data_IF_390112475941
#
_entry.id   IF_390112475941
#
_cell.length_a   1.000
_cell.length_b   1.000
_cell.length_c   1.000
_cell.angle_alpha   90.00
_cell.angle_beta   90.00
_cell.angle_gamma   90.00
#
_symmetry.space_group_name_H-M   'P 1'
#
loop_
_entity.id
_entity.type
_entity.pdbx_description
1 polymer ?
#
# COMPACT_ATOMS: atom_id res chain seq x y z
N UNK A 1 20.12 -1.22 -33.52
CA UNK A 1 19.03 -0.30 -32.67
C UNK A 1 18.99 0.57 -31.67
N UNK A 2 18.81 1.69 -31.31
CA UNK A 2 18.86 2.01 -29.64
C UNK A 2 17.31 1.42 -29.45
N UNK A 3 17.32 0.89 -28.38
CA UNK A 3 16.06 0.16 -27.75
C UNK A 3 14.80 0.87 -27.44
N UNK A 4 15.59 1.91 -27.33
CA UNK A 4 14.35 3.44 -26.58
C UNK A 4 13.85 4.32 -27.68
N UNK A 5 14.75 4.08 -29.19
CA UNK A 5 13.94 4.75 -30.44
C UNK A 5 13.42 3.50 -31.03
N UNK A 6 12.80 2.02 -30.85
CA UNK A 6 13.40 0.96 -31.42
C UNK A 6 11.03 1.15 -31.87
N UNK A 7 10.17 1.20 -30.78
CA UNK A 7 9.08 1.56 -31.13
C UNK A 7 8.19 2.65 -31.88
N UNK A 8 9.10 4.09 -31.57
CA UNK A 8 8.70 4.87 -32.33
C UNK A 8 9.33 5.10 -33.89
N UNK A 9 9.92 4.32 -34.06
CA UNK A 9 10.34 3.78 -35.55
C UNK A 9 8.95 3.03 -35.99
N UNK A 10 8.74 2.10 -35.54
CA UNK A 10 7.40 1.65 -35.27
C UNK A 10 6.06 1.87 -35.62
N UNK A 11 5.65 3.12 -34.93
CA UNK A 11 4.69 4.28 -34.12
C UNK A 11 5.06 5.07 -35.95
N UNK A 12 5.98 5.51 -36.38
CA UNK A 12 6.24 6.12 -37.44
C UNK A 12 5.46 5.59 -38.61
N UNK A 13 5.37 3.90 -38.82
CA UNK A 13 4.76 3.67 -40.15
C UNK A 13 3.38 3.15 -39.58
N UNK A 14 2.08 3.64 -38.63
CA UNK A 14 1.42 3.41 -38.41
C UNK A 14 0.32 4.12 -38.84
N UNK A 15 -0.97 3.36 -39.13
CA UNK A 15 -1.99 4.22 -39.79
C UNK A 15 -3.21 3.83 -38.86
N UNK A 16 -3.47 2.91 -38.07
CA UNK A 16 -4.17 3.01 -36.94
C UNK A 16 -3.50 2.07 -35.80
N UNK A 17 -4.14 2.94 -34.93
CA UNK A 17 -4.23 1.57 -33.41
C UNK A 17 -5.27 1.53 -32.68
N UNK A 18 -5.18 0.06 -32.57
CA UNK A 18 -6.42 -0.27 -31.53
C UNK A 18 -6.20 -0.55 -30.73
N UNK A 19 -6.95 0.05 -29.64
CA UNK A 19 -6.85 -0.24 -27.41
C UNK A 19 -7.64 -0.40 -26.62
N UNK A 20 -7.69 -1.69 -26.11
CA UNK A 20 -8.29 -2.21 -25.42
C UNK A 20 -8.13 -2.69 -24.08
N UNK A 21 -8.28 -2.99 -22.86
CA UNK A 21 -8.16 -3.26 -21.33
C UNK A 21 -7.88 -4.59 -21.24
N UNK A 22 -6.39 -5.07 -20.69
CA UNK A 22 -5.88 -6.33 -20.29
C UNK A 22 -6.98 -6.98 -19.26
N UNK A 23 -7.31 -7.82 -19.00
CA UNK A 23 -7.70 -8.77 -17.95
C UNK A 23 -9.26 -8.52 -17.55
N UNK A 24 -10.20 -7.32 -18.37
CA UNK A 24 -11.67 -7.14 -17.88
C UNK A 24 -11.81 -6.56 -16.34
N UNK A 25 -10.77 -5.86 -16.30
CA UNK A 25 -10.53 -4.85 -15.15
C UNK A 25 -10.78 -3.45 -15.80
N UNK A 26 -11.49 -2.85 -16.20
CA UNK A 26 -12.61 -1.84 -16.44
C UNK A 26 -13.42 -2.01 -17.57
N UNK A 27 -14.37 -0.92 -17.51
CA UNK A 27 -15.88 -0.92 -18.20
C UNK A 27 -15.64 -0.38 -19.61
N UNK A 28 -14.56 0.12 -19.91
CA UNK A 28 -13.75 0.77 -21.21
C UNK A 28 -13.41 -0.06 -22.43
N UNK A 29 -14.44 -0.07 -23.19
CA UNK A 29 -14.28 -0.30 -24.67
C UNK A 29 -13.13 -0.31 -25.12
N UNK A 30 -13.07 -1.29 -26.59
CA UNK A 30 -11.95 -1.26 -27.60
C UNK A 30 -12.38 0.18 -28.07
N UNK A 31 -11.19 0.69 -28.20
CA UNK A 31 -11.09 2.80 -29.18
C UNK A 31 -10.04 2.13 -29.88
N UNK A 32 -10.65 2.56 -31.02
CA UNK A 32 -9.40 2.48 -32.44
C UNK A 32 -9.79 4.10 -33.18
N UNK A 33 -8.73 4.37 -33.25
CA UNK A 33 -7.45 6.08 -33.53
C UNK A 33 -7.38 5.79 -34.98
N UNK A 34 -7.24 6.36 -35.62
CA UNK A 34 -6.78 6.76 -36.95
C UNK A 34 -5.18 7.75 -36.93
N UNK A 35 -4.48 7.33 -37.29
CA UNK A 35 -3.20 7.93 -37.07
C UNK A 35 -2.79 8.93 -38.50
N UNK A 36 -3.72 8.41 -39.37
CA UNK A 36 -3.32 9.21 -40.82
C UNK A 36 -3.22 10.43 -40.64
N UNK A 37 -3.78 11.63 -39.07
CA UNK A 37 -3.37 12.60 -39.29
C UNK A 37 -1.92 12.63 -38.64
N UNK A 38 -1.00 13.56 -39.09
CA UNK A 38 -0.14 13.44 -38.31
C UNK A 38 0.26 14.23 -36.92
N UNK A 39 -0.53 14.98 -36.55
CA UNK A 39 -0.44 15.78 -35.57
C UNK A 39 -0.92 14.71 -34.40
N UNK A 40 -2.03 13.54 -34.50
CA UNK A 40 -2.31 12.60 -33.89
C UNK A 40 -1.61 11.74 -33.75
N UNK A 41 -0.52 11.02 -34.82
CA UNK A 41 0.54 9.90 -34.49
C UNK A 41 1.62 10.62 -33.78
N UNK A 42 1.49 11.96 -34.30
CA UNK A 42 2.94 12.31 -33.07
C UNK A 42 2.41 12.55 -31.68
N UNK A 43 1.48 12.80 -31.43
CA UNK A 43 0.94 13.02 -29.92
C UNK A 43 1.18 11.75 -29.64
N UNK A 44 0.94 10.54 -29.95
CA UNK A 44 0.79 9.28 -29.53
C UNK A 44 2.70 9.08 -29.57
N UNK A 45 3.37 9.19 -30.36
CA UNK A 45 4.59 8.94 -30.47
C UNK A 45 5.29 9.43 -29.32
N UNK A 46 4.78 10.63 -28.84
CA UNK A 46 5.58 11.42 -27.90
C UNK A 46 4.72 11.02 -26.68
N UNK A 47 3.92 10.39 -26.48
CA UNK A 47 3.42 9.89 -25.06
C UNK A 47 4.22 8.55 -25.06
N UNK A 48 4.28 7.79 -26.14
CA UNK A 48 4.78 6.14 -26.09
C UNK A 48 6.58 6.53 -26.02
N UNK A 49 6.74 7.59 -25.54
CA UNK A 49 8.40 7.81 -25.60
C UNK A 49 9.03 7.20 -24.85
N UNK A 50 9.88 5.98 -25.11
CA UNK A 50 10.86 5.46 -23.86
C UNK A 50 11.81 6.33 -23.37
N UNK A 51 12.02 6.18 -21.76
CA UNK A 51 13.59 6.88 -21.34
C UNK A 51 14.14 5.98 -20.88
N UNK A 52 14.02 4.67 -20.60
CA UNK A 52 15.03 3.38 -20.76
C UNK A 52 14.20 1.75 -20.76
N UNK A 53 15.27 0.90 -20.53
CA UNK A 53 15.14 -0.11 -20.71
C UNK A 53 16.05 -0.95 -18.94
N UNK A 54 15.54 -0.89 -17.97
CA UNK A 54 16.43 -1.01 -16.74
C UNK A 54 16.49 -2.01 -16.85
N UNK A 55 15.89 -3.49 -17.20
CA UNK A 55 15.96 -5.25 -16.80
C UNK A 55 14.99 -5.48 -15.92
N UNK A 56 14.10 -4.73 -15.89
CA UNK A 56 13.27 -5.46 -15.28
C UNK A 56 12.01 -5.53 -15.73
N UNK A 57 10.67 -6.69 -15.16
CA UNK A 57 9.43 -7.09 -16.11
C UNK A 57 8.30 -6.61 -14.35
N UNK A 58 7.15 -6.26 -14.99
CA UNK A 58 6.38 -6.61 -13.96
C UNK A 58 5.78 -7.15 -14.19
N UNK A 59 5.17 -8.09 -13.03
CA UNK A 59 4.67 -9.65 -12.59
C UNK A 59 3.11 -9.63 -12.89
N UNK A 60 2.50 -8.36 -13.50
CA UNK A 60 1.02 -8.08 -13.82
C UNK A 60 0.95 -8.66 -15.07
N UNK A 61 -0.19 -8.80 -15.87
CA UNK A 61 -0.59 -8.90 -17.30
C UNK A 61 -0.61 -8.03 -17.84
N UNK A 62 -0.66 -6.21 -17.21
CA UNK A 62 -0.59 -4.70 -17.80
C UNK A 62 -2.13 -4.68 -17.73
N UNK A 63 -2.55 -3.58 -17.72
CA UNK A 63 -3.50 -2.75 -17.68
C UNK A 63 -4.26 -2.44 -19.23
N UNK A 64 -3.40 -2.11 -20.09
CA UNK A 64 -3.98 -1.56 -21.43
C UNK A 64 -3.19 -1.82 -22.83
N UNK A 65 -3.48 -2.58 -23.46
CA UNK A 65 -3.22 -3.72 -25.03
C UNK A 65 -3.12 -2.27 -26.10
N UNK A 66 -2.28 -2.19 -26.72
CA UNK A 66 -1.95 -1.54 -28.25
C UNK A 66 -1.41 -2.53 -29.24
N UNK A 67 -2.96 -2.50 -30.50
CA UNK A 67 -2.64 -3.04 -31.37
C UNK A 67 -2.37 -2.30 -33.00
N UNK A 68 -0.66 -1.79 -32.86
CA UNK A 68 -0.26 -0.67 -33.73
C UNK A 68 -0.62 -1.83 -35.42
N UNK A 69 -1.03 -1.09 -36.15
CA UNK A 69 -1.47 -1.49 -37.15
C UNK A 69 -1.07 -0.47 -38.64
N UNK A 70 -0.58 -1.31 -39.36
CA UNK A 70 -0.15 -0.40 -41.00
C UNK A 70 -1.73 0.28 -41.63
N UNK A 71 -1.17 0.54 -43.16
CA UNK A 71 -2.14 0.78 -43.77
C UNK A 71 -3.20 0.00 -44.16
N UNK A 72 -2.61 -1.31 -44.43
CA UNK A 72 -3.54 -2.13 -44.87
C UNK A 72 -4.08 -3.50 -44.07
N UNK A 73 -4.13 -2.59 -42.55
CA UNK A 73 -4.38 -3.13 -41.37
C UNK A 73 -4.17 -4.19 -41.00
N UNK A 74 -2.46 -4.29 -41.38
CA UNK A 74 -1.33 -5.53 -41.42
C UNK A 74 -0.53 -4.96 -39.59
N UNK A 75 -0.50 -5.56 -38.66
CA UNK A 75 -0.47 -5.90 -37.54
C UNK A 75 0.97 -5.72 -37.06
N UNK A 76 1.72 -4.43 -36.93
CA UNK A 76 3.15 -4.07 -36.50
C UNK A 76 3.71 -4.15 -35.50
N UNK A 77 2.82 -4.12 -34.49
CA UNK A 77 3.16 -4.14 -32.76
C UNK A 77 1.68 -4.89 -32.25
N UNK A 78 2.49 -5.35 -31.21
CA UNK A 78 1.56 -5.84 -29.68
C UNK A 78 2.23 -4.95 -28.81
N UNK A 79 1.54 -3.95 -27.90
CA UNK A 79 2.13 -3.75 -26.75
C UNK A 79 1.53 -3.14 -25.68
N UNK A 80 2.02 -3.53 -24.49
CA UNK A 80 1.34 -3.37 -23.35
C UNK A 80 1.49 -2.47 -22.71
N UNK A 81 0.72 -1.73 -21.83
CA UNK A 81 1.28 -0.98 -21.03
C UNK A 81 0.81 -1.47 -19.53
N UNK A 82 1.57 -1.19 -18.31
CA UNK A 82 1.69 -1.23 -16.94
C UNK A 82 1.61 -0.27 -16.29
N UNK A 83 0.72 0.43 -15.04
CA UNK A 83 0.64 0.51 -13.97
C UNK A 83 1.14 2.34 -14.50
N UNK A 84 -0.11 2.56 -15.58
CA UNK A 84 0.62 3.78 -16.34
C UNK A 84 1.82 4.55 -16.56
N UNK A 85 2.36 3.79 -16.07
CA UNK A 85 4.42 3.78 -16.24
C UNK A 85 5.35 3.43 -17.12
N UNK A 86 4.72 1.62 -17.54
CA UNK A 86 5.98 1.29 -18.31
C UNK A 86 5.02 0.47 -19.38
N UNK A 87 6.08 0.23 -20.24
CA UNK A 87 5.69 -0.51 -21.81
C UNK A 87 6.39 -2.01 -22.21
N UNK A 88 5.66 -2.94 -22.05
CA UNK A 88 5.94 -4.21 -22.60
C UNK A 88 5.30 -4.61 -24.14
N UNK A 89 6.90 -4.91 -25.12
CA UNK A 89 6.95 -5.30 -26.15
C UNK A 89 7.60 -6.29 -26.10
N UNK A 90 7.28 -6.97 -27.19
CA UNK A 90 8.11 -8.66 -27.63
C UNK A 90 9.59 -8.22 -28.41
N UNK A 91 9.97 -7.68 -28.26
CA UNK A 91 11.12 -7.02 -29.23
C UNK A 91 11.96 -6.62 -28.39
N UNK A 92 11.43 -6.17 -26.82
CA UNK A 92 12.58 -6.10 -25.72
C UNK A 92 12.68 -6.91 -24.31
N UNK A 93 13.92 -7.29 -24.15
CA UNK A 93 14.21 -7.80 -23.23
C UNK A 93 13.80 -7.79 -21.89
N UNK A 94 12.66 -6.42 -21.63
CA UNK A 94 12.48 -6.20 -20.60
C UNK A 94 11.39 -5.08 -20.15
N UNK A 95 10.96 -4.83 -19.95
CA UNK A 95 9.70 -3.77 -19.57
C UNK A 95 10.44 -2.22 -19.84
N UNK A 96 9.64 -0.94 -21.27
CA UNK A 96 10.22 0.10 -20.86
C UNK A 96 9.66 1.30 -19.75
N UNK A 97 10.61 1.68 -19.27
CA UNK A 97 10.00 3.14 -18.99
C UNK A 97 9.48 4.55 -19.23
N UNK A 98 8.07 5.07 -19.25
CA UNK A 98 8.04 5.85 -20.30
C UNK A 98 8.47 7.17 -19.58
N UNK A 99 8.97 8.18 -20.85
CA UNK A 99 9.54 9.43 -20.42
C UNK A 99 8.48 10.37 -19.56
N UNK A 100 7.26 10.00 -19.65
CA UNK A 100 6.32 10.80 -19.28
C UNK A 100 4.58 9.27 -19.54
N UNK A 101 4.70 8.92 -18.13
CA UNK A 101 3.15 7.96 -18.51
C UNK A 101 1.92 9.29 -18.08
N UNK A 102 1.96 9.69 -17.64
CA UNK A 102 0.89 10.84 -17.80
C UNK A 102 0.04 11.07 -18.62
N UNK A 103 1.11 11.11 -20.32
CA UNK A 103 1.07 11.88 -21.34
C UNK A 103 0.20 10.71 -22.14
N UNK A 104 0.36 9.27 -22.11
CA UNK A 104 -0.20 8.49 -22.36
C UNK A 104 -1.68 8.34 -21.90
N UNK A 105 -1.66 8.10 -20.52
CA UNK A 105 -3.25 8.15 -19.72
C UNK A 105 -3.99 9.14 -20.33
N UNK A 106 -3.48 10.37 -20.62
CA UNK A 106 -3.79 11.75 -20.87
C UNK A 106 -4.79 11.22 -22.43
N UNK A 107 -3.41 10.50 -22.95
CA UNK A 107 -4.17 10.23 -24.72
C UNK A 107 -5.21 9.57 -24.43
N UNK A 108 -4.96 8.42 -23.40
CA UNK A 108 -6.28 7.41 -23.36
C UNK A 108 -7.31 7.89 -22.96
N UNK A 109 -7.54 8.72 -21.61
CA UNK A 109 -8.62 9.98 -21.39
C UNK A 109 -9.56 10.04 -22.87
N UNK A 110 -8.44 11.04 -23.62
CA UNK A 110 -9.20 11.84 -24.51
C UNK A 110 -10.51 11.34 -25.86
N UNK A 111 -9.25 9.63 -25.82
CA UNK A 111 -9.59 8.71 -26.61
C UNK A 111 -11.10 8.01 -25.76
N UNK A 112 -11.45 8.24 -24.70
CA UNK A 112 -13.12 7.62 -24.43
C UNK A 112 -12.55 6.43 -23.16
N UNK A 113 -11.06 6.48 -23.19
CA UNK A 113 -10.50 5.44 -21.93
C UNK A 113 -10.12 5.95 -20.81
N UNK A 114 -10.91 6.40 -19.91
CA UNK A 114 -10.79 7.14 -19.00
C UNK A 114 -9.99 6.66 -17.12
N UNK A 115 -10.29 4.77 -17.56
CA UNK A 115 -10.12 4.16 -16.08
C UNK A 115 -8.50 3.87 -15.82
N UNK A 116 -7.82 4.38 -16.65
CA UNK A 116 -6.02 3.96 -16.45
C UNK A 116 -5.24 5.01 -15.58
N UNK A 117 -5.97 6.46 -16.07
CA UNK A 117 -5.79 7.82 -15.62
C UNK A 117 -6.23 7.58 -14.35
N UNK A 118 -7.31 7.48 -13.87
CA UNK A 118 -8.76 7.00 -12.35
C UNK A 118 -7.36 5.85 -11.79
N UNK A 119 -7.55 5.03 -12.08
CA UNK A 119 -6.68 3.86 -11.44
C UNK A 119 -5.21 4.59 -11.15
N UNK A 120 -4.37 5.38 -12.26
CA UNK A 120 -3.25 5.88 -12.00
C UNK A 120 -3.22 6.80 -10.74
N UNK A 121 -4.01 7.67 -10.71
CA UNK A 121 -3.93 8.87 -9.61
C UNK A 121 -4.80 8.25 -8.31
N UNK A 122 -5.24 7.19 -8.42
CA UNK A 122 -6.04 6.79 -6.99
C UNK A 122 -4.78 5.88 -6.00
N UNK A 123 -3.97 4.93 -7.10
CA UNK A 123 -2.56 4.88 -7.40
C UNK A 123 -1.69 5.22 -6.04
N UNK A 124 -1.38 6.89 -7.21
CA UNK A 124 -1.13 7.87 -6.67
C UNK A 124 -0.70 8.22 -5.25
N UNK A 125 -2.41 8.86 -5.15
CA UNK A 125 -3.07 9.31 -4.01
C UNK A 125 -2.50 8.35 -3.17
N UNK A 126 -3.22 7.23 -2.70
CA UNK A 126 -2.47 6.06 -1.68
C UNK A 126 -1.05 5.75 -1.66
N UNK A 127 -0.41 5.97 -2.51
CA UNK A 127 1.07 5.84 -2.31
C UNK A 127 1.69 7.26 -1.41
N UNK A 128 1.25 8.07 -1.75
CA UNK A 128 1.41 9.87 -0.75
C UNK A 128 0.75 9.41 0.59
N UNK A 129 -0.64 8.56 0.79
CA UNK A 129 -0.82 8.32 2.00
C UNK A 129 -0.29 7.52 2.46
N UNK A 130 0.50 6.27 2.36
CA UNK A 130 1.20 5.68 2.86
C UNK A 130 2.70 5.86 3.25
N UNK A 131 2.77 6.68 2.43
CA UNK A 131 4.16 7.31 2.69
C UNK A 131 4.21 8.24 3.58
N UNK A 132 2.91 9.17 4.07
CA UNK A 132 2.83 9.80 5.28
C UNK A 132 2.53 9.03 6.29
N UNK A 133 2.21 7.67 6.56
CA UNK A 133 1.85 6.96 7.22
C UNK A 133 2.78 6.06 7.59
N UNK A 134 3.78 5.69 6.98
CA UNK A 134 4.87 5.75 7.05
C UNK A 134 6.52 6.06 8.52
N UNK A 135 5.92 7.66 7.75
CA UNK A 135 6.60 8.48 8.38
C UNK A 135 6.30 8.71 9.54
N UNK A 136 4.77 8.45 10.38
CA UNK A 136 4.29 9.26 11.16
C UNK A 136 4.54 7.42 12.21
N UNK A 137 4.73 6.48 11.61
CA UNK A 137 4.71 4.74 12.42
C UNK A 137 6.15 5.19 12.75
N UNK A 138 7.31 5.66 11.87
CA UNK A 138 8.78 5.93 11.97
C UNK A 138 8.93 7.00 13.34
N UNK A 139 8.34 8.29 13.43
CA UNK A 139 8.65 9.20 14.04
C UNK A 139 7.39 8.90 15.59
N UNK A 140 7.27 7.63 15.59
CA UNK A 140 6.39 7.05 16.97
C UNK A 140 7.14 6.11 17.45
N UNK A 141 8.51 5.37 16.52
CA UNK A 141 9.31 4.42 17.09
C UNK A 141 9.85 4.72 18.29
N UNK A 142 9.78 3.71 19.07
CA UNK A 142 10.09 4.14 20.70
C UNK A 142 11.88 4.64 20.45
N UNK A 143 12.26 5.33 20.98
CA UNK A 143 13.74 5.98 21.49
C UNK A 143 14.50 4.67 21.52
N UNK A 144 15.84 4.28 20.55
CA UNK A 144 16.35 3.32 21.46
C UNK A 144 16.48 2.19 20.08
N UNK A 145 15.57 1.92 19.29
CA UNK A 145 15.08 1.26 18.25
C UNK A 145 15.52 1.95 16.66
N UNK A 146 15.33 3.19 16.28
CA UNK A 146 16.45 3.80 15.51
C UNK A 146 16.99 2.92 14.20
N UNK A 147 17.96 2.38 15.13
CA UNK A 147 18.94 1.89 14.34
C UNK A 147 18.30 -0.21 13.24
N UNK A 148 17.00 -0.43 14.08
CA UNK A 148 16.40 -1.25 13.37
C UNK A 148 15.29 -1.14 12.40
N UNK A 149 14.98 0.44 12.31
CA UNK A 149 13.93 0.61 11.34
C UNK A 149 13.78 -0.06 9.99
N UNK A 150 15.16 0.23 9.26
CA UNK A 150 15.43 -0.27 7.94
C UNK A 150 14.88 -1.70 7.74
N UNK A 151 15.59 -2.80 8.57
CA UNK A 151 14.55 -4.01 8.97
C UNK A 151 13.72 -4.42 9.32
N UNK A 152 13.03 -3.76 9.68
CA UNK A 152 11.40 -3.76 9.95
C UNK A 152 10.74 -3.17 8.68
N UNK A 153 11.53 -2.22 8.21
CA UNK A 153 10.79 -2.07 7.13
C UNK A 153 10.49 -2.54 6.07
N UNK A 154 12.00 -3.11 5.65
CA UNK A 154 12.29 -4.40 4.72
C UNK A 154 11.02 -5.68 5.18
N UNK A 155 10.47 -6.09 5.82
CA UNK A 155 9.19 -6.87 6.02
C UNK A 155 8.23 -6.64 5.14
N UNK A 156 7.81 -5.23 5.06
CA UNK A 156 6.91 -4.71 3.84
C UNK A 156 7.21 -5.28 2.82
N UNK A 157 8.11 -4.76 2.44
CA UNK A 157 9.13 -4.96 0.74
C UNK A 157 9.08 -7.24 0.37
N UNK A 158 9.17 -7.38 1.72
CA UNK A 158 9.92 -8.83 1.28
C UNK A 158 8.38 -9.81 1.29
N UNK A 159 7.52 -9.37 2.18
CA UNK A 159 6.05 -9.76 2.47
C UNK A 159 6.85 -10.55 3.79
N UNK A 160 7.53 -10.29 4.76
CA UNK A 160 8.59 -11.60 5.67
C UNK A 160 7.12 -11.37 6.77
N UNK A 161 8.37 -11.70 7.86
CA UNK A 161 7.42 -12.09 9.51
C UNK A 161 8.68 -11.72 10.23
N UNK A 162 8.37 -10.93 11.43
CA UNK A 162 9.80 -10.61 12.25
C UNK A 162 9.83 -12.08 12.67
N UNK A 163 11.56 -12.06 12.74
CA UNK A 163 11.93 -12.97 13.97
C UNK A 163 11.69 -13.63 14.96
N UNK A 164 12.32 -14.43 15.52
CA UNK A 164 12.13 -14.71 16.75
C UNK A 164 13.38 -13.94 17.63
N UNK A 165 14.64 -13.91 16.66
CA UNK A 165 15.58 -13.03 17.38
C UNK A 165 15.69 -11.47 17.05
N UNK A 166 14.98 -11.33 16.00
CA UNK A 166 14.91 -9.53 16.02
C UNK A 166 13.87 -9.37 17.41
N UNK A 167 12.73 -10.46 16.97
CA UNK A 167 11.39 -9.31 18.25
C UNK A 167 12.33 -9.65 19.83
N UNK A 168 13.74 -10.72 20.07
CA UNK A 168 14.07 -10.73 21.05
C UNK A 168 15.11 -9.30 21.79
N UNK A 169 15.59 -9.21 20.40
CA UNK A 169 16.92 -8.05 20.38
C UNK A 169 15.75 -6.57 20.62
N UNK A 170 14.91 -6.24 20.12
CA UNK A 170 13.68 -5.20 20.26
C UNK A 170 13.24 -5.07 21.71
N UNK A 171 12.67 -6.38 22.56
CA UNK A 171 12.48 -6.70 23.68
C UNK A 171 13.91 -6.19 24.69
N UNK A 172 14.84 -6.74 24.42
CA UNK A 172 16.23 -6.14 25.43
C UNK A 172 16.39 -4.59 25.28
N UNK A 173 16.26 -3.74 23.75
CA UNK A 173 16.46 -2.80 23.96
C UNK A 173 15.45 -1.86 24.58
N UNK A 174 14.42 -2.22 24.24
CA UNK A 174 12.95 -1.82 25.12
C UNK A 174 13.21 -1.44 26.73
N UNK A 175 13.45 -2.89 26.65
CA UNK A 175 13.70 -2.76 28.47
C UNK A 175 15.00 -1.87 28.96
N UNK A 176 15.97 -1.97 28.31
CA UNK A 176 16.98 -1.09 28.71
C UNK A 176 16.82 0.25 28.49
N UNK A 177 16.21 0.96 27.16
CA UNK A 177 15.09 2.31 27.66
C UNK A 177 14.33 2.86 28.15
N UNK A 178 13.10 1.78 28.57
CA UNK A 178 12.27 2.15 29.31
C UNK A 178 12.22 0.82 30.21
N UNK A 179 12.90 0.97 31.53
CA UNK A 179 12.84 -0.18 32.37
C UNK A 179 11.30 0.27 33.47
N UNK A 180 10.71 1.43 33.34
CA UNK A 180 9.37 1.13 33.83
C UNK A 180 8.33 0.25 33.02
N UNK A 181 7.93 -0.56 33.34
CA UNK A 181 7.32 -1.36 32.52
C UNK A 181 5.98 -0.58 31.89
N UNK A 182 5.23 0.57 32.49
CA UNK A 182 3.87 1.14 32.34
C UNK A 182 4.82 2.04 31.10
N UNK A 183 5.84 2.95 31.24
CA UNK A 183 6.57 3.80 29.76
C UNK A 183 6.48 2.96 29.00
N UNK A 184 7.11 1.24 29.02
CA UNK A 184 7.21 0.65 27.86
C UNK A 184 6.10 0.00 26.98
N UNK A 185 5.00 0.25 27.68
CA UNK A 185 3.61 -0.46 27.69
C UNK A 185 3.13 0.81 26.52
N UNK A 186 3.42 2.45 27.13
CA UNK A 186 2.59 3.35 26.54
C UNK A 186 3.06 3.43 25.06
N UNK A 187 4.49 3.81 25.27
CA UNK A 187 5.59 3.18 23.93
C UNK A 187 5.33 2.49 23.18
N UNK A 188 4.85 1.39 23.02
CA UNK A 188 4.58 0.88 22.40
C UNK A 188 3.04 0.76 21.78
N UNK A 189 2.21 1.06 22.67
CA UNK A 189 0.65 1.17 22.10
C UNK A 189 0.66 2.55 20.63
N UNK A 190 1.48 3.32 21.44
CA UNK A 190 1.69 4.85 20.84
C UNK A 190 2.15 4.24 19.34
N UNK A 191 3.50 3.95 19.23
CA UNK A 191 3.98 3.67 17.90
C UNK A 191 3.29 2.14 17.22
N UNK A 192 2.29 1.26 17.85
CA UNK A 192 0.91 0.74 17.31
C UNK A 192 0.17 1.33 16.58
N UNK A 193 -0.45 2.43 17.39
CA UNK A 193 -1.20 2.81 16.78
C UNK A 193 -1.07 4.52 15.75
N UNK A 194 0.28 4.55 15.36
CA UNK A 194 0.55 5.54 14.81
C UNK A 194 0.83 5.66 13.33
N UNK A 195 1.05 4.44 12.92
CA UNK A 195 0.74 4.11 11.12
C UNK A 195 -0.18 4.01 10.97
N UNK A 196 -1.65 3.28 9.38
CA UNK A 196 -2.55 3.65 9.12
C UNK A 196 -3.78 3.01 10.39
N UNK A 197 -3.44 2.65 11.39
CA UNK A 197 -4.50 2.31 11.91
C UNK A 197 -5.51 1.32 11.91
N UNK A 198 -4.61 0.95 10.91
CA UNK A 198 -6.20 -0.41 10.18
C UNK A 198 -6.04 -1.43 11.62
N UNK A 199 -7.08 -2.01 11.60
CA UNK A 199 -7.26 -3.82 12.14
C UNK A 199 -6.78 -4.64 11.23
N UNK A 200 -7.21 -4.56 9.89
CA UNK A 200 -6.33 -5.28 8.93
C UNK A 200 -5.85 -4.86 7.67
N UNK A 201 -5.25 -5.30 6.66
CA UNK A 201 -4.96 -4.99 5.34
C UNK A 201 -3.64 -3.91 5.28
N UNK A 202 -2.65 -3.78 6.59
CA UNK A 202 -1.24 -2.91 6.75
C UNK A 202 -0.40 -3.18 6.52
N UNK A 203 0.60 -2.38 6.25
CA UNK A 203 1.65 -3.19 5.85
C UNK A 203 2.67 -3.97 7.33
N UNK A 204 2.97 -4.92 6.49
CA UNK A 204 3.88 -5.93 7.68
C UNK A 204 4.65 -5.36 9.06
N UNK A 205 5.59 -4.41 8.43
CA UNK A 205 6.45 -3.74 9.47
C UNK A 205 5.33 -2.94 10.86
N UNK A 206 4.60 -2.84 10.58
CA UNK A 206 3.40 -2.14 11.43
C UNK A 206 2.90 -3.22 12.56
N UNK A 207 2.82 -4.53 12.10
CA UNK A 207 2.59 -5.61 13.22
C UNK A 207 3.65 -6.11 14.30
N UNK A 208 4.86 -4.99 13.95
CA UNK A 208 5.81 -5.62 15.15
C UNK A 208 5.67 -5.05 16.47
N UNK A 209 4.89 -3.82 16.75
CA UNK A 209 4.65 -3.19 18.10
C UNK A 209 3.96 -4.66 18.55
N UNK A 210 2.56 -4.65 18.14
CA UNK A 210 1.66 -5.59 18.37
C UNK A 210 2.21 -6.94 18.25
N UNK A 211 3.34 -7.67 17.98
CA UNK A 211 4.41 -8.74 18.44
C UNK A 211 4.33 -8.44 19.67
N UNK A 212 4.89 -7.58 19.71
CA UNK A 212 5.62 -7.22 21.15
C UNK A 212 4.74 -6.88 22.28
N UNK A 213 3.85 -6.43 21.87
CA UNK A 213 2.42 -6.32 22.98
C UNK A 213 1.90 -7.40 23.07
N UNK A 214 2.23 -8.49 22.24
CA UNK A 214 1.72 -9.96 22.43
C UNK A 214 2.21 -10.32 23.47
N UNK A 215 3.52 -9.98 23.54
CA UNK A 215 4.81 -10.64 24.45
C UNK A 215 4.05 -9.98 26.05
N UNK A 216 4.11 -8.76 26.33
CA UNK A 216 3.35 -8.13 27.33
C UNK A 216 2.11 -8.71 28.49
N UNK A 217 2.13 -9.21 29.11
CA UNK A 217 1.17 -9.80 29.93
C UNK A 217 -0.45 -8.51 30.10
N UNK A 218 -0.92 -9.14 30.10
CA UNK A 218 -2.37 -8.49 29.95
C UNK A 218 -2.72 -7.60 31.24
N UNK A 219 -2.30 -7.81 32.55
CA UNK A 219 -1.55 -7.65 33.64
C UNK A 219 -1.10 -5.89 33.73
N UNK A 220 -0.09 -5.84 33.14
CA UNK A 220 1.06 -4.98 32.73
C UNK A 220 0.28 -3.60 31.81
N UNK A 221 -0.06 -4.20 30.64
CA UNK A 221 -0.96 -3.44 29.72
C UNK A 221 -2.07 -2.83 30.24
N UNK A 222 -3.03 -2.99 31.13
CA UNK A 222 -4.13 -2.86 31.94
C UNK A 222 -3.38 -1.83 32.93
N UNK A 223 -2.75 -1.46 33.27
CA UNK A 223 -1.61 -0.96 34.52
C UNK A 223 -1.27 0.10 33.56
N UNK A 224 -0.68 -0.04 32.04
CA UNK A 224 -0.30 0.79 31.85
C UNK A 224 -1.35 1.77 31.30
N UNK A 225 -2.90 1.39 30.44
CA UNK A 225 -4.27 1.97 29.73
C UNK A 225 -4.54 2.76 30.95
N UNK A 226 -4.50 2.72 32.63
CA UNK A 226 -5.21 3.35 33.34
C UNK A 226 -4.34 3.88 34.16
N UNK A 227 -2.75 3.86 33.82
CA UNK A 227 -2.10 5.53 34.49
C UNK A 227 -2.13 6.55 34.04
N UNK A 228 -1.81 7.84 34.82
CA UNK A 228 -2.24 9.35 34.08
C UNK A 228 -1.29 9.53 32.81
N UNK A 229 -0.47 8.95 32.79
CA UNK A 229 0.34 9.06 31.30
C UNK A 229 -0.80 9.08 30.36
N UNK A 230 -1.10 7.82 30.21
CA UNK A 230 -2.19 7.35 29.38
C UNK A 230 -2.83 8.62 28.29
N UNK A 231 -2.42 8.40 27.32
CA UNK A 231 -3.56 9.60 26.07
C UNK A 231 -3.93 8.63 25.18
N UNK A 232 -4.85 9.74 24.25
CA UNK A 232 -5.87 9.01 23.04
C UNK A 232 -4.88 8.34 22.26
N UNK A 233 -3.63 8.58 21.90
CA UNK A 233 -2.50 7.87 20.99
C UNK A 233 -2.33 6.81 21.40
N UNK A 234 -2.21 5.93 22.44
CA UNK A 234 -2.65 4.90 23.12
C UNK A 234 -4.04 4.34 23.06
N UNK A 235 -4.60 4.63 23.27
CA UNK A 235 -6.28 3.65 22.66
C UNK A 235 -6.24 3.49 21.59
N UNK A 236 -5.62 4.29 20.51
CA UNK A 236 -5.47 3.68 19.10
C UNK A 236 -4.71 2.42 19.14
N UNK A 237 -3.42 2.48 19.79
CA UNK A 237 -2.87 1.39 19.72
C UNK A 237 -3.45 0.17 20.12
N UNK A 238 -4.21 0.50 21.34
CA UNK A 238 -4.99 -0.59 22.28
C UNK A 238 -6.08 -0.96 21.82
N UNK A 239 -7.06 -0.48 20.80
CA UNK A 239 -7.80 -0.51 19.99
C UNK A 239 -6.99 -2.04 18.91
N UNK A 240 -6.33 -1.42 18.22
CA UNK A 240 -5.84 -1.73 17.15
C UNK A 240 -5.39 -3.19 17.73
N UNK A 241 -4.43 -3.21 19.45
CA UNK A 241 -4.27 -4.70 19.72
C UNK A 241 -5.18 -5.30 20.20
N UNK A 242 -6.26 -5.23 20.84
CA UNK A 242 -7.10 -6.23 21.74
C UNK A 242 -7.93 -6.12 21.11
N UNK A 243 -8.76 -5.51 19.50
CA UNK A 243 -9.26 -5.89 18.52
C UNK A 243 -8.94 -6.57 17.48
N UNK A 244 -8.08 -5.99 17.16
CA UNK A 244 -7.46 -6.76 15.48
C UNK A 244 -7.21 -8.05 15.44
N UNK A 245 -6.84 -8.49 14.08
CA UNK A 245 -6.53 -10.20 13.55
C UNK A 245 -5.35 -10.94 14.44
N UNK A 246 -5.88 -11.66 15.45
CA UNK A 246 -4.65 -12.68 15.87
C UNK A 246 -3.79 -11.96 16.36
N UNK A 247 -3.64 -10.68 17.03
CA UNK A 247 -2.76 -9.76 17.83
C UNK A 247 -2.46 -10.97 19.01
N UNK A 248 -3.33 -11.24 19.47
CA UNK A 248 -3.16 -11.99 21.16
C UNK A 248 -3.43 -13.51 21.23
N UNK A 249 -2.52 -14.40 21.44
CA UNK A 249 -3.35 -15.56 21.74
C UNK A 249 -4.41 -16.06 22.87
N UNK A 250 -4.73 -14.88 23.61
CA UNK A 250 -5.51 -15.38 24.22
C UNK A 250 -6.63 -13.88 24.28
N UNK A 251 -6.64 -13.42 23.10
CA UNK A 251 -7.73 -12.56 22.77
C UNK A 251 -8.72 -12.62 23.63
N UNK A 252 -9.84 -13.72 23.12
CA UNK A 252 -11.35 -13.84 23.80
C UNK A 252 -11.18 -13.57 25.09
N UNK A 253 -10.53 -13.98 25.99
CA UNK A 253 -10.13 -14.04 27.23
C UNK A 253 -9.63 -12.63 28.44
N UNK A 254 -8.77 -12.11 27.05
CA UNK A 254 -8.14 -11.15 27.30
C UNK A 254 -9.24 -9.86 27.28
N UNK A 255 -9.91 -9.54 26.36
CA UNK A 255 -11.22 -8.88 25.93
C UNK A 255 -12.14 -8.64 26.56
N UNK A 256 -12.65 -10.05 27.25
CA UNK A 256 -13.27 -10.62 28.38
C UNK A 256 -12.88 -10.24 29.55
N UNK A 257 -11.50 -9.73 30.51
CA UNK A 257 -11.22 -9.40 31.03
C UNK A 257 -11.15 -8.10 31.72
N UNK A 258 -11.72 -7.18 30.60
CA UNK A 258 -11.54 -5.38 30.46
C UNK A 258 -12.02 -5.06 31.54
N UNK A 259 -11.52 -4.15 31.98
CA UNK A 259 -12.46 -3.15 33.12
C UNK A 259 -13.60 -2.29 32.42
N UNK A 260 -14.72 -2.37 32.40
CA UNK A 260 -15.55 -1.56 31.84
C UNK A 260 -15.73 -0.12 31.88
N UNK A 261 -15.21 0.52 32.55
CA UNK A 261 -14.42 1.69 31.82
C UNK A 261 -13.62 1.99 31.18
N UNK A 262 -12.25 1.42 30.75
CA UNK A 262 -11.43 1.48 29.70
C UNK A 262 -12.41 0.51 28.27
N UNK A 263 -13.20 -0.68 28.69
CA UNK A 263 -14.07 -0.47 27.40
C UNK A 263 -14.52 0.03 26.96
N UNK A 264 -15.63 0.67 27.69
CA UNK A 264 -16.11 1.93 27.28
C UNK A 264 -15.19 2.99 26.61
N UNK A 265 -14.30 3.65 27.23
CA UNK A 265 -13.22 4.43 26.46
C UNK A 265 -12.81 3.94 25.10
N UNK A 266 -12.59 2.76 25.33
CA UNK A 266 -11.54 1.98 23.75
C UNK A 266 -12.79 2.05 22.61
N UNK A 267 -14.10 1.58 23.29
CA UNK A 267 -15.05 1.59 21.63
C UNK A 267 -15.61 2.67 21.45
N UNK A 268 -15.63 3.78 22.38
CA UNK A 268 -16.20 5.40 21.98
C UNK A 268 -14.62 5.66 21.08
N UNK A 269 -13.36 5.76 21.32
CA UNK A 269 -12.19 5.47 20.19
C UNK A 269 -12.71 4.59 19.14
N UNK A 270 -12.31 4.37 18.95
CA UNK A 270 -13.10 3.11 17.92
C UNK A 270 -14.09 3.55 17.02
N UNK A 271 -15.20 4.44 17.61
CA UNK A 271 -16.26 4.71 16.72
C UNK A 271 -16.04 6.30 16.29
N UNK A 272 -14.99 6.79 16.78
CA UNK A 272 -14.69 8.18 16.48
C UNK A 272 -13.55 8.33 15.13
N UNK A 273 -13.11 6.99 14.98
CA UNK A 273 -11.71 6.80 13.77
C UNK A 273 -11.96 6.99 12.39
N UNK A 274 -12.77 6.69 12.36
CA UNK A 274 -13.82 7.11 10.22
C UNK A 274 -13.19 5.53 9.95
N UNK A 275 -12.59 4.86 10.23
CA UNK A 275 -12.31 3.28 9.96
C UNK A 275 -13.97 2.46 9.75
N UNK A 276 -14.44 2.13 8.72
CA UNK A 276 -15.60 0.83 9.38
C UNK A 276 -14.85 -0.76 9.94
N UNK A 277 -13.66 -1.07 9.55
CA UNK A 277 -13.45 -2.49 9.73
C UNK A 277 -13.07 -2.51 11.15
N UNK A 278 -12.41 -1.32 11.80
CA UNK A 278 -11.76 -1.16 13.19
C UNK A 278 -13.08 -0.88 14.03
N UNK A 279 -14.17 -0.10 13.22
CA UNK A 279 -15.59 -0.03 14.24
C UNK A 279 -16.28 -1.20 14.09
N UNK A 280 -16.78 -2.34 13.38
CA UNK A 280 -17.16 -3.12 13.29
C UNK A 280 -16.55 -4.05 14.14
N UNK A 281 -15.25 -4.26 13.84
CA UNK A 281 -14.23 -5.45 14.91
C UNK A 281 -14.25 -4.88 16.82
N UNK A 282 -14.36 -3.38 16.64
CA UNK A 282 -14.40 -3.06 18.65
C UNK A 282 -16.37 -3.35 18.70
N UNK A 283 -17.29 -3.14 17.87
CA UNK A 283 -18.20 -3.26 18.30
C UNK A 283 -18.75 -4.56 18.30
N UNK A 284 -17.85 -6.25 17.79
CA UNK A 284 -18.10 -7.11 18.13
C UNK A 284 -17.14 -7.46 19.24
N UNK A 285 -16.16 -7.45 19.77
CA UNK A 285 -15.42 -7.11 20.87
C UNK A 285 -15.45 -6.40 22.50
N UNK A 286 -15.61 -5.70 21.84
CA UNK A 286 -16.23 -4.28 22.95
C UNK A 286 -17.57 -4.06 23.56
N UNK A 287 -18.65 -4.04 22.66
CA UNK A 287 -19.64 -3.97 22.98
C UNK A 287 -20.45 -5.07 24.00
N UNK A 288 -21.13 -4.49 24.79
CA UNK A 288 -21.86 -5.17 25.93
C UNK A 288 -22.31 -6.19 24.71
N UNK A 289 -22.52 -7.79 25.70
CA UNK A 289 -23.64 -8.70 25.22
C UNK A 289 -24.82 -8.04 24.71
N UNK A 290 -25.56 -7.96 23.25
CA UNK A 290 -26.70 -8.25 23.26
C UNK A 290 -27.78 -8.84 23.85
N UNK A 291 -28.70 -8.70 24.96
CA UNK A 291 -29.72 -9.07 25.70
C UNK A 291 -30.86 -9.48 24.66
#
# INVERSE_FOLDING_TARGET
>A
MDGTTALDNVLQQAHMVQVGSVGGFGVDGEIRVDLSDPAESARLRTAMAVESLPGFHCMCLGDVRFEVLDRDGGRLAVVVLHHGATLRWGQWESDAVLADGRLLLAWLDEHGMPGPMQQFEADRLRAEEGAEEERNWLAAMPAGLEGTADGILDLSRTGGRPSPELLAELTDRLQLTFPDPVERVLALLDWHGSGSGRCSGYPVHEGVPGELLGRVPIADLLAGLADLRAKEPHDAGAVRHLVGWKTRPRQKRDVAGLPEPLRARLLAHARRSGDSDKQGRAERWLAPPRV
#
